data_IF_165251850594
#
_entry.id   IF_165251850594
#
_cell.length_a   1.000
_cell.length_b   1.000
_cell.length_c   1.000
_cell.angle_alpha   90.00
_cell.angle_beta   90.00
_cell.angle_gamma   90.00
#
_symmetry.space_group_name_H-M   'P 1'
#
loop_
_entity.id
_entity.type
_entity.pdbx_description
1 polymer ?
#
# COMPACT_ATOMS: atom_id res chain seq x y z
N UNK A 1 3.21 -20.16 11.92
CA UNK A 1 4.25 -20.88 10.20
C UNK A 1 4.88 -19.81 10.35
N UNK A 2 6.13 -20.13 9.62
CA UNK A 2 7.45 -19.10 8.85
C UNK A 2 6.70 -18.83 8.45
N UNK A 3 6.73 -17.47 7.79
CA UNK A 3 6.67 -16.88 6.22
C UNK A 3 7.75 -16.22 5.86
N UNK A 4 8.15 -16.25 4.56
CA UNK A 4 9.13 -15.46 3.82
C UNK A 4 8.02 -14.76 2.78
N UNK A 5 8.04 -13.23 2.81
CA UNK A 5 7.66 -12.67 1.57
C UNK A 5 8.53 -11.73 0.81
N UNK A 6 8.81 -11.81 -0.28
CA UNK A 6 9.55 -11.68 -1.68
C UNK A 6 9.33 -10.35 -2.16
N UNK A 7 9.46 -9.27 -1.99
CA UNK A 7 8.98 -7.29 -2.73
C UNK A 7 8.88 -6.90 -0.89
N UNK A 8 9.32 -5.58 -0.67
CA UNK A 8 9.14 -4.52 0.43
C UNK A 8 8.17 -3.88 -0.57
N UNK A 9 7.54 -3.96 -1.34
CA UNK A 9 6.09 -3.00 -2.49
C UNK A 9 5.52 -3.02 -1.19
N UNK A 10 4.18 -2.02 -1.51
CA UNK A 10 3.16 -1.92 -0.68
C UNK A 10 2.29 -3.05 -0.69
N UNK A 11 2.35 -3.95 -1.70
CA UNK A 11 1.64 -5.26 -1.07
C UNK A 11 2.43 -6.25 -0.60
N UNK A 12 3.69 -6.60 -0.33
CA UNK A 12 4.04 -7.47 0.53
C UNK A 12 4.62 -6.66 1.84
N UNK A 13 4.43 -5.00 2.29
CA UNK A 13 4.44 -4.53 3.39
C UNK A 13 3.00 -4.89 3.95
N UNK A 14 2.02 -4.67 3.59
CA UNK A 14 0.74 -4.82 3.94
C UNK A 14 0.40 -5.93 4.09
N UNK A 15 0.36 -6.79 3.30
CA UNK A 15 0.13 -8.06 3.70
C UNK A 15 1.54 -8.81 4.89
N UNK A 16 2.41 -8.53 5.32
CA UNK A 16 3.27 -9.13 6.51
C UNK A 16 2.59 -8.61 7.73
N UNK A 17 1.92 -7.06 7.69
CA UNK A 17 1.13 -6.71 8.40
C UNK A 17 -0.08 -7.29 8.68
N UNK A 18 -0.69 -7.60 7.77
CA UNK A 18 -2.04 -8.38 8.02
C UNK A 18 -2.00 -9.71 8.88
N UNK A 19 -0.84 -10.19 7.85
CA UNK A 19 -0.73 -11.65 9.16
C UNK A 19 0.02 -12.00 10.15
N UNK A 20 0.82 -10.80 10.78
CA UNK A 20 0.90 -10.78 12.16
C UNK A 20 0.10 -9.84 12.91
N UNK A 21 -0.92 -9.02 12.34
CA UNK A 21 -1.74 -8.50 13.35
C UNK A 21 -2.78 -9.56 13.68
N UNK A 22 -3.85 -10.58 12.51
CA UNK A 22 -4.19 -11.56 12.85
C UNK A 22 -4.14 -12.88 13.48
N UNK A 23 -2.66 -13.13 13.13
CA UNK A 23 -1.75 -14.59 13.98
C UNK A 23 -0.45 -13.83 14.63
N UNK A 24 -0.49 -13.26 15.63
CA UNK A 24 1.10 -12.83 16.29
C UNK A 24 1.86 -14.27 16.86
N UNK A 25 1.41 -15.25 16.32
CA UNK A 25 2.68 -16.45 16.21
C UNK A 25 3.13 -17.11 15.40
N UNK A 26 2.82 -15.99 13.97
CA UNK A 26 3.52 -15.81 13.11
C UNK A 26 5.15 -15.39 12.43
N UNK A 27 6.23 -15.78 12.56
CA UNK A 27 7.20 -15.58 12.16
C UNK A 27 7.12 -15.22 10.51
N UNK A 28 7.09 -13.82 10.38
CA UNK A 28 7.22 -13.04 8.97
C UNK A 28 8.54 -11.79 9.06
N UNK A 29 9.27 -12.49 8.00
CA UNK A 29 10.19 -12.09 7.38
C UNK A 29 9.82 -11.66 5.61
N UNK A 30 10.93 -9.93 5.77
CA UNK A 30 10.40 -9.48 4.35
C UNK A 30 11.45 -8.99 3.55
N UNK A 31 11.56 -9.74 2.50
CA UNK A 31 13.08 -9.32 1.91
C UNK A 31 12.61 -8.20 0.63
N UNK A 32 13.43 -6.89 0.73
CA UNK A 32 13.40 -6.22 -1.02
C UNK A 32 14.80 -5.77 -1.54
N UNK A 33 14.97 -6.02 -2.41
CA UNK A 33 16.01 -6.25 -3.21
C UNK A 33 16.34 -4.60 -2.99
N UNK A 34 15.80 -3.43 -3.42
CA UNK A 34 16.16 -2.24 -3.26
C UNK A 34 16.39 -1.48 -1.91
N UNK A 35 17.34 -0.59 -2.07
CA UNK A 35 17.22 -0.15 -0.87
C UNK A 35 15.86 0.92 0.06
N UNK A 36 16.22 1.46 1.13
CA UNK A 36 14.79 1.62 2.20
C UNK A 36 13.93 2.63 0.94
N UNK A 37 14.69 3.63 0.73
CA UNK A 37 14.71 4.97 0.54
C UNK A 37 14.79 4.64 -1.08
N UNK A 38 15.06 3.56 -2.03
CA UNK A 38 14.80 3.54 -3.84
C UNK A 38 13.45 3.68 -4.05
N UNK A 39 12.46 4.70 -4.56
CA UNK A 39 11.30 4.20 -4.81
C UNK A 39 11.10 4.68 -6.50
N UNK A 40 10.97 3.75 -7.20
CA UNK A 40 10.42 3.80 -8.52
C UNK A 40 8.79 4.04 -8.59
N UNK A 41 8.40 4.77 -9.47
CA UNK A 41 6.96 5.25 -9.47
C UNK A 41 6.68 6.69 -8.57
N UNK A 42 5.74 6.94 -9.45
CA UNK A 42 4.83 8.51 -8.86
C UNK A 42 4.39 8.14 -7.52
N UNK A 43 3.11 7.60 -8.02
CA UNK A 43 1.93 7.54 -6.58
C UNK A 43 1.06 6.20 -7.14
N UNK A 44 -0.30 6.09 -6.25
CA UNK A 44 -0.91 4.78 -6.12
C UNK A 44 -2.20 5.66 -6.00
N UNK A 45 -3.36 5.48 -7.15
CA UNK A 45 -4.72 5.73 -7.14
C UNK A 45 -5.23 4.44 -6.19
N UNK A 46 -6.48 4.76 -5.44
CA UNK A 46 -7.19 4.23 -5.03
C UNK A 46 -8.55 4.70 -5.20
N UNK A 47 -9.90 3.44 -5.56
CA UNK A 47 -11.02 4.09 -5.76
C UNK A 47 -11.96 4.08 -4.50
N UNK A 48 -12.79 4.62 -4.54
CA UNK A 48 -13.42 4.73 -2.89
C UNK A 48 -14.00 3.22 -2.35
N UNK A 49 -14.25 2.95 -3.31
CA UNK A 49 -14.97 1.65 -3.02
C UNK A 49 -13.64 0.15 -2.37
N UNK A 50 -12.24 0.10 -2.39
CA UNK A 50 -11.38 0.04 -1.99
C UNK A 50 -11.17 0.36 -0.90
N UNK A 51 -11.16 1.93 -0.60
CA UNK A 51 -11.11 2.73 0.63
C UNK A 51 -12.17 2.46 1.94
N UNK A 52 -13.29 2.38 1.21
CA UNK A 52 -14.60 1.29 2.01
C UNK A 52 -13.97 0.63 2.88
N UNK A 53 -13.18 -0.61 1.74
CA UNK A 53 -13.01 -1.99 2.23
C UNK A 53 -11.97 -2.09 3.60
N UNK A 54 -10.83 -1.13 3.01
CA UNK A 54 -9.93 -0.90 4.03
C UNK A 54 -10.67 -0.28 5.32
N UNK A 55 -11.06 0.72 5.01
CA UNK A 55 -12.15 1.18 6.74
C UNK A 55 -12.85 0.10 7.56
N UNK A 56 -13.14 -0.84 6.50
CA UNK A 56 -14.12 -2.29 7.54
C UNK A 56 -12.90 -2.33 7.82
N UNK A 57 -11.47 -3.30 7.14
CA UNK A 57 -11.08 -4.30 7.81
C UNK A 57 -10.04 -3.68 8.81
N UNK A 58 -9.25 -2.70 8.16
CA UNK A 58 -8.08 -2.01 9.22
C UNK A 58 -8.28 -0.41 8.80
N UNK A 59 -9.53 -0.20 9.84
CA UNK A 59 -9.79 1.67 10.71
C UNK A 59 -8.52 2.49 10.43
N UNK A 60 -7.51 1.74 11.33
CA UNK A 60 -6.32 2.80 11.73
C UNK A 60 -5.60 2.65 10.51
N UNK A 61 -5.59 2.07 9.59
CA UNK A 61 -4.42 1.78 8.32
C UNK A 61 -5.35 2.82 7.47
N UNK A 62 -6.36 3.16 7.34
CA UNK A 62 -7.15 4.29 6.62
C UNK A 62 -7.16 5.29 7.06
N UNK A 63 -7.33 5.50 8.90
CA UNK A 63 -7.24 6.84 8.92
C UNK A 63 -5.66 7.34 8.72
N UNK A 64 -4.81 6.70 8.89
CA UNK A 64 -3.44 7.19 8.51
C UNK A 64 -3.46 7.31 6.96
N UNK A 65 -4.14 7.08 6.22
CA UNK A 65 -3.60 7.18 4.91
C UNK A 65 -4.62 8.18 4.12
N UNK A 66 -5.65 8.54 4.56
CA UNK A 66 -6.88 9.41 4.27
C UNK A 66 -6.06 11.02 4.89
N UNK A 67 -5.55 11.65 5.38
CA UNK A 67 -4.95 12.84 5.60
C UNK A 67 -3.80 12.93 4.71
N UNK A 68 -3.68 11.98 3.91
CA UNK A 68 -2.10 12.30 3.08
C UNK A 68 -2.46 12.14 1.24
N UNK A 69 -3.98 11.63 0.76
CA UNK A 69 -4.55 11.61 0.07
C UNK A 69 -4.79 12.96 -0.77
N UNK A 70 -5.19 12.86 -2.20
CA UNK A 70 -6.08 14.01 -2.97
C UNK A 70 -6.91 13.46 -3.33
N UNK A 71 -8.00 13.72 -3.31
CA UNK A 71 -9.50 13.12 -3.43
C UNK A 71 -10.37 14.05 -5.07
N UNK A 72 -10.36 13.00 -5.78
CA UNK A 72 -11.20 13.32 -7.06
C UNK A 72 -12.76 12.60 -7.35
N UNK A 73 -13.95 13.17 -7.75
CA UNK A 73 -15.15 12.45 -7.64
C UNK A 73 -15.50 11.83 -9.12
N UNK A 74 -15.03 12.61 -10.18
CA UNK A 74 -15.31 12.58 -11.42
C UNK A 74 -14.06 12.69 -12.39
N UNK A 75 -13.73 11.62 -13.82
CA UNK A 75 -12.69 11.09 -14.53
C UNK A 75 -13.26 11.28 -15.45
N UNK A 76 -12.82 11.98 -16.33
CA UNK A 76 -12.45 12.24 -17.61
C UNK A 76 -10.94 11.76 -18.59
N UNK A 77 -11.60 11.04 -19.38
CA UNK A 77 -11.25 10.68 -20.45
C UNK A 77 -11.29 11.23 -22.03
N UNK A 78 -9.94 11.36 -22.62
CA UNK A 78 -9.91 12.26 -23.74
C UNK A 78 -9.53 10.81 -24.89
N UNK A 79 -10.45 10.55 -25.47
CA UNK A 79 -9.99 9.70 -26.08
C UNK A 79 -10.47 9.94 -28.19
N UNK A 80 -9.37 10.61 -28.58
CA UNK A 80 -9.67 10.31 -30.05
C UNK A 80 -10.50 12.17 -30.55
N UNK A 81 -10.35 13.12 -29.41
CA UNK A 81 -11.20 14.02 -29.21
C UNK A 81 -12.68 13.92 -28.74
N UNK A 82 -12.82 12.80 -28.46
CA UNK A 82 -14.25 12.89 -27.72
C UNK A 82 -14.33 12.74 -26.09
N UNK A 83 -14.46 13.32 -25.68
CA UNK A 83 -14.75 13.83 -23.77
C UNK A 83 -15.90 12.65 -23.58
N UNK A 84 -15.39 11.36 -22.49
CA UNK A 84 -15.92 10.76 -21.80
C UNK A 84 -15.65 11.14 -20.16
N UNK A 85 -16.93 10.91 -19.62
CA UNK A 85 -17.07 11.93 -18.04
C UNK A 85 -17.44 10.16 -17.64
N UNK A 86 -16.54 9.86 -16.46
CA UNK A 86 -17.08 8.69 -15.70
C UNK A 86 -17.18 9.67 -14.50
N UNK A 87 -18.55 10.11 -14.05
CA UNK A 87 -19.00 10.73 -12.79
C UNK A 87 -19.43 9.18 -11.66
N UNK A 88 -18.91 9.90 -10.39
CA UNK A 88 -19.34 9.35 -9.25
C UNK A 88 -18.74 8.32 -9.01
N UNK A 89 -17.67 7.78 -8.98
CA UNK A 89 -16.96 6.86 -9.03
C UNK A 89 -15.74 7.35 -7.99
N UNK A 90 -15.64 7.77 -7.55
CA UNK A 90 -14.55 8.66 -6.43
C UNK A 90 -13.17 7.88 -6.59
N UNK A 91 -12.14 8.76 -6.48
CA UNK A 91 -10.84 7.83 -6.35
C UNK A 91 -10.15 9.11 -5.56
N UNK A 92 -8.82 8.15 -4.98
CA UNK A 92 -7.48 9.10 -4.38
C UNK A 92 -6.52 8.58 -4.39
N UNK A 93 -5.82 9.24 -4.93
CA UNK A 93 -4.25 8.81 -4.25
C UNK A 93 -3.23 9.39 -3.64
N UNK A 94 -2.48 8.93 -3.14
CA UNK A 94 -0.88 8.98 -2.22
C UNK A 94 -0.54 8.73 -3.01
N UNK A 95 1.16 9.73 -2.62
CA UNK A 95 2.90 9.58 -3.43
C UNK A 95 2.88 8.06 -2.28
N UNK A 96 3.48 7.24 -3.53
CA UNK A 96 4.36 6.06 -3.19
C UNK A 96 4.88 6.12 -2.07
N UNK A 97 5.79 7.33 -1.76
CA UNK A 97 6.96 6.92 -0.69
C UNK A 97 6.06 7.48 0.46
N UNK A 98 5.19 8.03 0.58
CA UNK A 98 4.63 8.27 1.72
C UNK A 98 3.26 6.88 2.16
N UNK A 99 3.04 6.74 0.83
CA UNK A 99 2.08 6.03 1.12
C UNK A 99 3.12 4.28 1.68
N UNK A 100 4.40 4.02 1.19
CA UNK A 100 5.56 2.88 2.14
C UNK A 100 5.94 3.34 3.65
N UNK A 101 6.16 4.62 3.78
CA UNK A 101 6.33 4.66 5.12
C UNK A 101 4.76 4.83 5.69
N UNK A 102 3.72 4.66 5.52
CA UNK A 102 2.62 4.88 6.50
C UNK A 102 2.37 2.82 6.51
N UNK A 103 2.71 1.82 5.59
CA UNK A 103 2.75 0.65 5.61
C UNK A 103 4.04 0.54 6.63
N UNK A 104 5.09 0.48 6.27
CA UNK A 104 6.25 0.61 7.45
C UNK A 104 6.23 0.55 8.57
N UNK A 105 5.70 1.99 8.89
CA UNK A 105 5.12 2.34 10.68
C UNK A 105 4.00 1.09 10.95
N UNK A 106 3.15 0.79 10.09
CA UNK A 106 2.00 -0.40 10.50
C UNK A 106 2.85 -1.48 10.92
N UNK A 107 3.66 -2.13 9.98
CA UNK A 107 4.80 -3.42 9.89
C UNK A 107 5.51 -3.31 11.47
N UNK A 108 6.21 -1.90 11.98
CA UNK A 108 7.14 -1.74 13.29
C UNK A 108 6.14 -1.84 14.14
N UNK A 109 4.98 -1.74 14.28
CA UNK A 109 3.79 -1.82 15.37
C UNK A 109 3.58 -3.19 15.61
N UNK A 110 3.55 -4.06 14.30
CA UNK A 110 3.96 -5.56 15.11
C UNK A 110 4.64 -5.96 15.08
N UNK A 111 6.21 -5.96 15.05
CA UNK A 111 7.14 -5.99 15.63
C UNK A 111 8.43 -6.39 14.31
N UNK A 112 7.52 -5.82 12.53
CA UNK A 112 8.58 -6.44 11.67
C UNK A 112 9.18 -5.18 10.87
N UNK A 113 10.42 -5.61 10.83
CA UNK A 113 11.31 -4.87 9.83
C UNK A 113 11.55 -5.60 8.24
N UNK A 114 11.44 -5.32 7.73
CA UNK A 114 12.06 -5.61 6.36
C UNK A 114 13.58 -5.41 6.06
N UNK A 115 14.04 -6.82 5.48
CA UNK A 115 15.52 -6.81 4.98
C UNK A 115 15.52 -5.95 3.32
N UNK A 116 15.98 -5.10 3.55
CA UNK A 116 16.50 -4.25 2.41
C UNK A 116 17.67 -4.88 1.99
N UNK A 117 17.82 -4.29 0.58
CA UNK A 117 19.27 -4.48 0.12
C UNK A 117 19.31 -5.98 -0.33
N UNK A 118 18.18 -7.15 -0.02
CA UNK A 118 18.64 -8.48 -0.20
C UNK A 118 17.68 -8.85 -1.10
N UNK A 119 19.11 -9.43 -2.00
CA UNK A 119 18.33 -10.17 -3.37
C UNK A 119 18.37 -11.94 -3.33
N UNK A 120 17.37 -12.42 -3.39
CA UNK A 120 16.99 -13.90 -4.06
C UNK A 120 17.66 -14.03 -4.83
N UNK A 121 18.51 -15.25 -4.63
CA UNK A 121 19.07 -16.03 -5.55
C UNK A 121 18.89 -17.62 -5.69
N UNK A 122 18.42 -17.80 -7.21
CA UNK A 122 17.88 -19.36 -7.28
C UNK A 122 18.91 -20.17 -6.84
#
# INVERSE_FOLDING_TARGET
MNIAIIGGGPAGLYLGYLLKRDHSGHSVDIFEQNPQDNTSGFGVVFSDRALDFLNLDDPETYQRLIPKMEHWVDLKLDLLGEQIILDGIGFASIGRLQLLEILSERLTSVGITPEFSTTLKE
#
